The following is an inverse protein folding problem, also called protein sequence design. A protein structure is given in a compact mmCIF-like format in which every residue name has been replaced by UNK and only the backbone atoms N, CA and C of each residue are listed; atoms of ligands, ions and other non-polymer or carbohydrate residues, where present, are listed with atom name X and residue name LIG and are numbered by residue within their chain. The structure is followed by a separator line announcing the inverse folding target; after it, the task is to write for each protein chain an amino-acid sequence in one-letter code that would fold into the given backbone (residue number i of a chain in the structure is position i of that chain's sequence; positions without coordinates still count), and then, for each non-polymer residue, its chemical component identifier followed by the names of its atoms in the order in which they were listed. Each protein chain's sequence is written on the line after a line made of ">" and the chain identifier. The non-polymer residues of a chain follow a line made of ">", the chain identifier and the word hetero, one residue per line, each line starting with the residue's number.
data_IF_677691206947
#
_entry.id   IF_677691206947
#
_cell.length_a   1.000
_cell.length_b   1.000
_cell.length_c   1.000
_cell.angle_alpha   90.00
_cell.angle_beta   90.00
_cell.angle_gamma   90.00
#
_symmetry.space_group_name_H-M   'P 1'
#
loop_
_entity.id
_entity.type
_entity.pdbx_description
1 polymer ?
#
# COMPACT_ATOMS: atom_id res chain seq x y z
N UNK A 1 4.20 18.94 -13.13
CA UNK A 1 4.55 17.40 -13.08
C UNK A 1 4.46 17.11 -11.63
N UNK A 2 2.82 16.35 -10.85
CA UNK A 2 2.48 15.79 -9.86
C UNK A 2 3.98 14.61 -10.07
N UNK A 3 4.38 14.21 -9.00
CA UNK A 3 4.67 12.84 -8.27
C UNK A 3 3.98 12.54 -7.10
N UNK A 4 3.58 11.13 -6.92
CA UNK A 4 3.25 10.38 -5.91
C UNK A 4 4.99 9.86 -5.10
N UNK A 5 4.75 9.79 -4.15
CA UNK A 5 5.70 9.64 -2.77
C UNK A 5 6.54 8.51 -3.05
N UNK A 6 6.33 7.54 -3.89
CA UNK A 6 6.36 6.12 -4.32
C UNK A 6 7.99 6.62 -5.51
N UNK A 7 8.33 7.96 -6.51
CA UNK A 7 8.65 8.24 -7.27
C UNK A 7 10.03 8.65 -6.53
N UNK A 8 10.04 9.25 -5.35
CA UNK A 8 11.15 9.95 -4.81
C UNK A 8 12.52 9.48 -4.46
N UNK A 9 12.16 7.98 -4.53
CA UNK A 9 13.46 7.08 -3.82
C UNK A 9 14.26 7.11 -2.71
N UNK A 10 13.11 6.95 -1.82
CA UNK A 10 13.50 6.97 -0.30
C UNK A 10 13.57 5.71 0.34
N UNK A 11 13.48 4.40 -0.36
CA UNK A 11 13.27 3.32 0.22
C UNK A 11 11.97 3.28 1.33
N UNK A 12 12.47 2.19 2.36
CA UNK A 12 11.66 1.88 3.11
C UNK A 12 11.52 3.17 4.43
N UNK A 13 12.02 4.12 3.93
CA UNK A 13 12.07 5.20 5.06
C UNK A 13 13.18 4.87 6.46
N UNK A 14 13.46 4.01 6.28
CA UNK A 14 14.76 3.46 7.74
C UNK A 14 15.82 4.45 7.18
N UNK A 15 16.41 4.95 8.80
CA UNK A 15 17.87 5.39 8.35
C UNK A 15 17.83 7.41 9.00
N UNK A 16 18.73 7.34 9.26
CA UNK A 16 19.06 9.20 9.35
C UNK A 16 18.69 9.85 7.93
N UNK A 17 17.98 11.00 7.47
CA UNK A 17 17.51 11.94 7.21
C UNK A 17 19.26 12.45 6.30
N UNK A 18 19.88 12.11 6.73
CA UNK A 18 21.34 13.02 6.29
C UNK A 18 22.26 11.59 5.32
N UNK A 19 22.09 10.31 5.58
CA UNK A 19 22.21 9.11 4.69
C UNK A 19 20.84 9.25 3.38
N UNK A 20 20.03 9.65 3.84
CA UNK A 20 18.71 9.78 2.60
C UNK A 20 18.87 10.68 1.80
N UNK A 21 19.44 12.01 2.30
CA UNK A 21 19.99 13.23 1.53
C UNK A 21 21.10 12.69 0.41
N UNK A 22 22.24 12.19 0.74
CA UNK A 22 23.71 11.07 0.46
C UNK A 22 22.85 10.43 -0.90
N UNK A 23 22.13 9.25 -0.40
CA UNK A 23 21.68 8.27 -1.51
C UNK A 23 20.95 9.29 -2.73
N UNK A 24 19.95 10.41 -2.44
CA UNK A 24 19.53 11.45 -3.67
C UNK A 24 20.67 11.94 -4.07
N UNK A 25 21.55 12.41 -3.54
CA UNK A 25 22.56 12.80 -3.98
C UNK A 25 23.38 12.35 -5.57
N UNK A 26 23.52 11.12 -4.63
CA UNK A 26 24.60 10.38 -5.50
C UNK A 26 23.62 9.47 -6.59
N UNK A 27 22.62 9.45 -6.68
CA UNK A 27 21.42 9.08 -7.53
C UNK A 27 21.20 10.38 -8.39
N UNK A 28 21.71 10.92 -9.65
CA UNK A 28 21.53 11.60 -10.60
C UNK A 28 19.67 11.60 -11.52
N UNK A 29 18.96 10.47 -11.04
CA UNK A 29 17.48 10.15 -11.81
C UNK A 29 16.95 11.18 -10.84
N UNK A 30 17.10 10.64 -9.22
CA UNK A 30 16.34 11.17 -8.09
C UNK A 30 16.69 12.56 -7.95
N UNK A 31 17.95 12.86 -8.56
CA UNK A 31 17.99 14.55 -8.25
C UNK A 31 17.58 15.47 -8.77
N UNK A 32 17.40 15.48 -9.95
CA UNK A 32 16.57 15.62 -11.37
C UNK A 32 14.90 15.29 -10.98
N UNK A 33 14.21 14.66 -10.41
CA UNK A 33 13.43 14.37 -10.08
C UNK A 33 12.66 15.63 -9.07
N UNK A 34 13.52 15.56 -8.07
CA UNK A 34 13.23 16.35 -6.69
C UNK A 34 13.62 17.78 -7.22
N UNK A 35 14.98 18.08 -8.04
CA UNK A 35 14.64 19.42 -8.94
C UNK A 35 13.58 20.14 -9.51
N UNK A 36 12.74 19.21 -10.06
CA UNK A 36 12.02 19.58 -11.59
C UNK A 36 10.66 19.21 -10.58
N UNK A 37 10.39 19.30 -10.06
CA UNK A 37 8.89 18.57 -8.88
C UNK A 37 8.35 20.08 -8.73
N UNK A 38 6.96 20.23 -9.04
CA UNK A 38 6.85 21.72 -8.92
C UNK A 38 5.18 21.00 -7.73
N UNK A 39 4.91 20.01 -7.41
CA UNK A 39 3.90 19.74 -7.05
C UNK A 39 4.01 17.81 -6.36
N UNK A 40 4.53 17.89 -4.77
CA UNK A 40 4.54 16.49 -4.47
C UNK A 40 3.06 16.33 -3.94
N UNK A 41 2.31 14.72 -4.31
CA UNK A 41 1.09 14.47 -3.69
C UNK A 41 1.66 13.50 -3.16
N UNK A 42 1.08 13.12 -1.40
CA UNK A 42 1.17 12.49 -0.28
C UNK A 42 -0.31 11.92 0.04
N UNK A 43 -0.54 10.70 -0.68
CA UNK A 43 -1.59 9.89 -0.42
C UNK A 43 -1.24 8.96 0.80
N UNK A 44 -2.73 9.01 1.44
CA UNK A 44 -2.43 8.38 2.96
C UNK A 44 -1.66 8.72 4.19
N UNK A 45 -1.92 10.05 4.00
CA UNK A 45 -0.87 11.00 4.96
C UNK A 45 -0.70 10.56 6.08
N UNK A 46 -2.09 9.51 6.79
CA UNK A 46 -2.13 9.41 8.09
C UNK A 46 -0.88 8.12 8.35
N UNK A 47 -1.01 7.84 7.66
CA UNK A 47 0.49 6.40 7.61
C UNK A 47 1.70 6.92 7.66
N UNK A 48 2.11 8.24 7.26
CA UNK A 48 3.37 9.09 7.63
C UNK A 48 3.44 9.70 9.01
N UNK A 49 4.35 9.33 9.62
CA UNK A 49 5.09 10.00 10.98
C UNK A 49 5.45 11.31 10.61
N UNK A 50 5.38 12.22 11.91
CA UNK A 50 5.78 13.71 11.67
C UNK A 50 7.31 13.87 11.35
N UNK A 51 8.41 13.33 11.77
CA UNK A 51 9.61 12.75 11.64
C UNK A 51 9.73 12.24 9.72
N UNK A 52 9.34 11.83 9.73
CA UNK A 52 8.75 11.30 8.08
C UNK A 52 8.79 12.79 7.21
N UNK A 53 7.71 13.70 7.82
CA UNK A 53 7.52 14.12 6.78
C UNK A 53 8.90 15.61 6.84
N UNK A 54 8.76 15.52 8.35
CA UNK A 54 10.35 16.79 8.57
C UNK A 54 11.43 16.50 7.96
N UNK A 55 11.73 15.07 7.67
CA UNK A 55 12.34 14.44 6.76
C UNK A 55 13.02 14.73 5.19
N UNK A 56 11.25 14.76 4.67
CA UNK A 56 11.17 14.87 3.08
C UNK A 56 11.68 16.71 2.91
N UNK A 57 10.79 17.47 3.88
CA UNK A 57 11.29 19.01 4.06
C UNK A 57 12.63 19.47 3.97
N UNK A 58 13.33 18.82 4.66
CA UNK A 58 15.05 18.77 4.68
C UNK A 58 15.75 18.45 3.39
N UNK A 59 15.26 17.26 2.73
CA UNK A 59 15.57 16.55 1.21
C UNK A 59 15.83 17.89 0.31
N UNK A 60 14.13 17.97 0.58
CA UNK A 60 13.59 18.98 -0.70
C UNK A 60 15.06 20.26 -0.70
N UNK A 61 14.59 20.84 0.39
CA UNK A 61 15.54 21.99 0.86
C UNK A 61 17.12 21.72 0.22
N UNK A 62 17.58 20.75 0.83
CA UNK A 62 18.95 20.24 0.17
C UNK A 62 19.19 20.45 -0.99
N UNK A 63 18.53 19.37 -1.66
CA UNK A 63 18.36 19.04 -2.81
C UNK A 63 18.14 20.06 -4.07
N UNK A 64 17.09 21.32 -3.82
CA UNK A 64 16.48 22.48 -4.06
C UNK A 64 17.46 23.40 -4.27
N UNK A 65 18.55 23.33 -3.23
CA UNK A 65 19.13 24.39 -2.54
C UNK A 65 18.38 25.67 -2.67
N UNK A 66 17.12 25.74 -1.35
CA UNK A 66 16.22 26.48 -1.44
C UNK A 66 15.65 26.61 -0.21
N UNK A 67 15.97 27.73 0.51
CA UNK A 67 14.85 27.71 2.06
C UNK A 67 13.74 27.29 2.34
N UNK A 68 12.70 27.63 1.01
CA UNK A 68 11.46 27.59 1.64
C UNK A 68 11.13 26.39 1.87
N UNK A 69 9.94 26.28 2.38
CA UNK A 69 9.21 24.79 2.61
C UNK A 69 8.98 24.00 1.99
N UNK A 70 9.56 22.96 2.23
CA UNK A 70 10.04 22.01 0.40
C UNK A 70 11.17 22.07 -0.53
N UNK A 71 11.57 23.39 -0.52
CA UNK A 71 12.60 24.00 -1.51
C UNK A 71 11.33 24.84 -2.40
N UNK A 72 10.42 24.77 -1.95
CA UNK A 72 9.46 25.54 -2.77
C UNK A 72 8.39 24.47 -3.77
N UNK A 73 8.54 23.46 -3.16
CA UNK A 73 7.53 22.29 -4.03
C UNK A 73 5.93 22.92 -3.25
N UNK A 74 5.09 23.05 -4.21
CA UNK A 74 3.85 22.67 -3.48
C UNK A 74 3.49 21.16 -3.02
N UNK A 75 2.86 21.09 -1.66
CA UNK A 75 2.41 19.95 -1.03
C UNK A 75 0.84 19.88 -0.82
N UNK A 76 0.42 18.90 -1.70
CA UNK A 76 -0.76 18.40 -1.57
C UNK A 76 -0.94 16.89 -0.57
N UNK A 77 -1.41 16.94 0.33
CA UNK A 77 -2.12 15.28 1.10
C UNK A 77 -2.96 14.76 1.39
N UNK A 78 -3.25 13.92 1.18
CA UNK A 78 -4.93 13.05 1.35
C UNK A 78 -4.91 11.96 2.16
N UNK A 79 -6.18 11.42 2.79
CA UNK A 79 -6.02 10.62 3.66
C UNK A 79 -6.62 11.23 4.59
N UNK A 80 -7.22 10.13 5.98
CA UNK A 80 -7.95 10.14 6.68
C UNK A 80 -7.36 9.34 8.21
N UNK A 81 -7.06 10.73 9.37
CA UNK A 81 -6.27 10.15 10.41
C UNK A 81 -6.95 9.03 11.50
N UNK A 82 -8.38 8.70 10.83
CA UNK A 82 -9.01 7.82 11.82
C UNK A 82 -8.80 6.72 11.31
N UNK A 83 -7.86 6.75 10.41
CA UNK A 83 -7.47 5.39 9.86
C UNK A 83 -6.27 4.68 10.65
N UNK A 84 -5.49 4.10 9.41
CA UNK A 84 -4.29 3.23 10.45
C UNK A 84 -3.11 4.36 10.33
N UNK A 85 -2.97 3.88 11.44
CA UNK A 85 -1.21 5.31 11.97
C UNK A 85 -0.21 4.47 11.53
N UNK A 86 0.78 5.35 11.27
CA UNK A 86 1.99 4.99 11.04
C UNK A 86 2.47 3.99 11.91
N UNK A 87 2.98 2.76 11.51
CA UNK A 87 4.15 2.03 12.36
C UNK A 87 5.29 2.15 13.52
N UNK A 88 5.25 1.89 14.72
CA UNK A 88 5.92 2.60 15.86
C UNK A 88 6.44 4.09 15.70
N UNK A 89 5.89 5.00 15.53
CA UNK A 89 5.64 6.13 14.93
C UNK A 89 5.08 6.61 16.59
N UNK A 90 5.48 7.74 17.10
CA UNK A 90 5.34 8.55 18.79
C UNK A 90 4.42 9.47 18.54
N UNK A 91 5.01 10.06 16.91
CA UNK A 91 4.13 11.62 16.63
C UNK A 91 3.32 11.31 15.48
N UNK A 92 2.11 11.42 15.42
CA UNK A 92 1.29 11.41 13.98
C UNK A 92 1.68 12.93 13.20
N UNK A 93 1.59 12.97 11.47
CA UNK A 93 1.83 13.69 10.58
C UNK A 93 1.72 14.97 11.19
N UNK A 94 0.28 15.43 11.35
CA UNK A 94 -0.36 16.45 11.78
C UNK A 94 0.33 17.40 12.96
N UNK A 95 1.45 16.54 14.08
CA UNK A 95 1.95 17.18 15.04
C UNK A 95 3.30 17.40 14.64
N UNK A 96 3.70 17.33 13.46
CA UNK A 96 4.96 18.23 12.81
C UNK A 96 5.03 19.63 13.18
N UNK A 97 5.81 20.19 13.47
CA UNK A 97 6.22 21.57 13.67
C UNK A 97 6.38 22.26 12.47
N UNK A 98 5.86 21.52 10.98
CA UNK A 98 5.88 22.17 9.64
C UNK A 98 4.51 22.01 9.13
N UNK A 99 3.33 21.25 10.12
CA UNK A 99 2.20 21.10 9.26
C UNK A 99 1.72 22.54 9.29
N UNK A 100 1.11 23.17 10.20
CA UNK A 100 0.96 24.63 10.53
C UNK A 100 1.38 25.52 9.28
N UNK A 101 2.73 25.32 9.32
CA UNK A 101 3.32 26.14 8.43
C UNK A 101 2.43 25.92 6.57
N UNK A 102 2.87 24.12 6.23
CA UNK A 102 2.37 23.74 5.19
C UNK A 102 0.55 24.26 5.02
N UNK A 103 -0.24 23.83 6.15
CA UNK A 103 -1.60 23.97 5.75
C UNK A 103 -2.54 24.69 6.54
N UNK A 104 -2.00 26.32 6.77
CA UNK A 104 -2.55 27.31 7.58
C UNK A 104 -4.06 26.98 7.54
N UNK A 105 -5.05 27.82 8.47
CA UNK A 105 -6.11 27.61 8.51
C UNK A 105 -7.19 27.92 7.24
N UNK A 106 -7.73 26.79 6.92
CA UNK A 106 -8.61 27.05 5.64
C UNK A 106 -8.15 26.24 4.30
N UNK A 107 -6.60 25.64 4.36
CA UNK A 107 -6.43 24.89 3.50
C UNK A 107 -6.67 23.40 3.71
N UNK A 108 -7.92 23.01 4.21
CA UNK A 108 -8.19 21.75 4.41
C UNK A 108 -9.85 21.18 3.82
N UNK A 109 -9.48 20.40 2.96
CA UNK A 109 -10.88 20.00 2.18
C UNK A 109 -11.60 18.65 2.80
N UNK A 110 -12.66 18.57 3.47
CA UNK A 110 -12.99 17.61 3.75
C UNK A 110 -14.34 16.90 2.40
N UNK A 111 -13.90 15.82 2.50
CA UNK A 111 -14.61 15.16 1.15
C UNK A 111 -15.87 14.11 2.06
N UNK A 112 -17.25 14.73 1.78
CA UNK A 112 -18.23 14.53 2.11
C UNK A 112 -18.88 13.44 1.76
N UNK A 113 -19.01 13.24 0.22
CA UNK A 113 -19.81 12.23 -0.65
C UNK A 113 -18.94 10.62 -0.68
N UNK A 114 -19.52 9.72 -0.35
CA UNK A 114 -19.00 8.27 -0.61
C UNK A 114 -19.60 7.70 -1.98
N UNK A 115 -18.75 7.43 -2.76
CA UNK A 115 -19.07 6.52 -3.95
C UNK A 115 -18.08 5.42 -4.21
N UNK A 116 -18.20 5.11 -3.33
CA UNK A 116 -17.40 3.63 -3.35
C UNK A 116 -18.55 2.11 -2.79
N UNK A 117 -19.62 2.77 -1.54
CA UNK A 117 -20.18 1.87 -1.15
C UNK A 117 -21.46 2.55 -1.50
N UNK A 118 -22.61 1.81 -2.21
CA UNK A 118 -24.15 2.41 -2.21
C UNK A 118 -24.86 1.96 -1.16
N UNK A 119 -24.98 1.23 -0.29
CA UNK A 119 -25.81 0.90 0.74
C UNK A 119 -25.62 2.33 1.81
N UNK A 120 -26.76 2.69 1.90
CA UNK A 120 -26.59 3.54 3.03
C UNK A 120 -26.25 3.53 4.03
N UNK A 121 -27.45 2.30 4.69
CA UNK A 121 -27.59 1.69 5.73
C UNK A 121 -26.09 0.87 6.25
N UNK A 122 -25.29 0.72 5.29
CA UNK A 122 -23.97 -0.05 5.59
C UNK A 122 -22.96 1.35 5.62
N UNK A 123 -23.05 2.04 4.90
CA UNK A 123 -22.00 3.16 4.75
C UNK A 123 -22.14 4.53 6.35
N UNK A 124 -23.20 4.35 6.20
CA UNK A 124 -24.14 5.06 7.96
C UNK A 124 -23.12 4.20 9.67
N UNK A 125 -23.43 2.75 9.29
CA UNK A 125 -22.58 2.21 9.85
C UNK A 125 -21.19 2.12 9.75
N UNK A 126 -20.60 2.26 9.08
CA UNK A 126 -18.95 2.53 8.86
C UNK A 126 -18.51 3.89 9.40
N UNK A 127 -19.39 4.77 8.52
CA UNK A 127 -18.71 5.93 9.66
C UNK A 127 -19.08 6.06 11.16
N UNK A 128 -20.18 5.52 11.31
CA UNK A 128 -20.56 5.11 13.14
C UNK A 128 -19.48 4.41 14.02
N UNK A 129 -18.50 3.65 12.99
CA UNK A 129 -17.37 2.67 13.34
C UNK A 129 -16.47 3.45 13.06
N UNK A 130 -16.49 4.42 12.65
CA UNK A 130 -14.93 5.21 12.58
C UNK A 130 -14.88 6.77 13.28
N UNK A 131 -16.02 7.04 13.67
CA UNK A 131 -16.00 7.70 14.76
C UNK A 131 -16.05 7.20 16.18
N UNK A 132 -16.40 5.84 16.52
CA UNK A 132 -16.40 4.95 17.44
C UNK A 132 -17.45 5.39 18.22
N UNK A 133 -18.90 5.55 17.26
CA UNK A 133 -20.43 5.20 17.98
C UNK A 133 -21.40 4.41 17.52
N UNK A 134 -20.44 3.07 17.50
CA UNK A 134 -21.59 2.09 17.06
C UNK A 134 -22.95 1.81 18.18
N UNK A 135 -23.99 1.76 17.61
CA UNK A 135 -25.04 1.10 18.28
C UNK A 135 -25.24 -0.38 18.39
N UNK A 136 -26.05 -0.91 19.23
CA UNK A 136 -26.27 -1.65 19.61
C UNK A 136 -27.28 -2.47 18.18
N UNK A 137 -27.74 -2.19 17.03
CA UNK A 137 -28.23 -2.51 16.13
C UNK A 137 -27.48 -2.60 15.03
N UNK A 138 -26.62 -1.94 15.11
CA UNK A 138 -25.25 -2.10 14.19
C UNK A 138 -24.29 -3.21 14.64
N UNK A 139 -24.27 -3.71 15.85
CA UNK A 139 -23.45 -4.04 16.28
C UNK A 139 -24.36 -5.81 15.39
N UNK A 140 -25.54 -6.02 15.84
CA UNK A 140 -26.66 -6.77 15.71
C UNK A 140 -26.35 -7.47 13.91
N UNK A 141 -26.00 -6.67 13.10
CA UNK A 141 -26.23 -5.81 12.03
C UNK A 141 -25.05 -6.76 11.46
N UNK A 142 -23.70 -6.29 12.46
CA UNK A 142 -22.28 -6.72 11.88
C UNK A 142 -22.32 -8.08 12.49
N UNK A 143 -22.73 -8.49 13.64
CA UNK A 143 -22.97 -10.18 14.11
C UNK A 143 -23.64 -11.03 12.82
N UNK A 144 -24.93 -10.40 12.91
CA UNK A 144 -25.34 -11.44 11.17
C UNK A 144 -24.80 -11.49 9.91
N UNK A 145 -23.94 -10.81 9.79
CA UNK A 145 -22.90 -10.76 8.50
C UNK A 145 -21.72 -12.06 8.79
N UNK A 146 -21.83 -12.53 10.03
CA UNK A 146 -21.02 -13.75 10.61
C UNK A 146 -21.82 -15.21 10.12
N UNK A 147 -21.46 -15.41 8.50
CA UNK A 147 -22.50 -16.59 7.63
C UNK A 147 -21.06 -17.25 7.38
N UNK A 148 -21.69 -18.46 6.84
CA UNK A 148 -20.87 -19.18 5.38
C UNK A 148 -21.55 -18.75 4.18
N UNK A 149 -20.00 -18.32 3.52
CA UNK A 149 -20.15 -17.66 2.08
C UNK A 149 -21.06 -18.82 1.15
N UNK A 150 -21.94 -18.63 0.50
CA UNK A 150 -21.89 -19.43 -0.96
C UNK A 150 -21.09 -18.41 -1.66
N UNK A 151 -20.03 -19.35 -2.20
CA UNK A 151 -19.36 -19.05 -3.68
C UNK A 151 -19.85 -19.18 -4.96
N UNK A 152 -20.21 -18.30 -5.70
CA UNK A 152 -20.34 -18.55 -7.14
C UNK A 152 -19.19 -19.42 -8.12
N UNK A 153 -18.11 -18.60 -7.84
CA UNK A 153 -17.08 -19.34 -8.25
C UNK A 153 -15.93 -19.82 -7.54
N UNK A 154 -15.93 -20.78 -6.73
CA UNK A 154 -15.06 -21.39 -5.62
C UNK A 154 -13.77 -20.21 -5.35
N UNK A 155 -14.45 -18.88 -5.24
CA UNK A 155 -13.53 -18.01 -4.59
C UNK A 155 -13.97 -17.86 -2.98
N UNK A 156 -12.94 -18.09 -2.23
CA UNK A 156 -13.19 -17.19 -1.02
C UNK A 156 -13.31 -15.60 -0.53
N UNK A 157 -13.82 -15.13 0.07
CA UNK A 157 -13.44 -13.86 0.33
C UNK A 157 -11.83 -13.50 1.17
N UNK A 158 -11.07 -13.07 0.83
CA UNK A 158 -9.95 -12.19 1.47
C UNK A 158 -9.90 -12.56 2.79
N UNK A 159 -9.33 -13.03 3.59
CA UNK A 159 -9.17 -13.29 4.44
C UNK A 159 -8.10 -12.26 5.04
N UNK A 160 -8.35 -10.83 6.19
CA UNK A 160 -7.34 -10.11 6.75
C UNK A 160 -6.88 -10.32 7.94
N UNK A 161 -5.45 -10.30 8.08
CA UNK A 161 -4.62 -11.00 8.98
C UNK A 161 -3.51 -9.64 9.15
N UNK A 162 -3.60 -9.18 10.92
CA UNK A 162 -2.75 -8.22 11.62
C UNK A 162 -1.28 -8.29 11.38
N UNK A 163 -1.04 -9.83 10.93
CA UNK A 163 1.02 -10.15 11.19
C UNK A 163 0.82 -10.88 10.54
N UNK A 164 1.99 -10.78 9.54
CA UNK A 164 2.80 -11.67 8.62
C UNK A 164 3.01 -13.01 8.69
N UNK A 165 2.91 -13.40 9.85
CA UNK A 165 3.28 -14.75 10.18
C UNK A 165 1.70 -15.58 10.02
N UNK A 166 1.16 -15.05 10.53
CA UNK A 166 -0.46 -16.02 10.64
C UNK A 166 -1.17 -15.98 8.96
N UNK A 167 -0.44 -14.77 8.25
CA UNK A 167 -0.88 -14.58 6.74
C UNK A 167 -0.24 -16.11 6.74
N UNK A 168 1.52 -16.43 6.73
CA UNK A 168 1.70 -17.22 5.77
C UNK A 168 1.56 -18.50 6.03
N UNK A 169 1.15 -18.63 7.38
CA UNK A 169 0.40 -20.15 8.06
C UNK A 169 -0.75 -20.22 7.42
N UNK A 170 -1.43 -19.26 7.60
CA UNK A 170 -2.96 -19.46 6.79
C UNK A 170 -2.96 -19.88 5.48
N UNK A 171 -2.08 -18.79 4.67
CA UNK A 171 -1.82 -19.14 3.57
C UNK A 171 -1.53 -20.94 3.16
N UNK A 172 -0.11 -21.24 3.89
CA UNK A 172 -0.06 -22.99 3.92
C UNK A 172 -1.06 -23.62 4.12
N UNK A 173 -1.80 -23.59 5.10
CA UNK A 173 -2.92 -24.36 5.81
C UNK A 173 -3.61 -24.60 4.47
N UNK A 174 -4.16 -23.42 3.94
CA UNK A 174 -5.12 -23.55 2.78
C UNK A 174 -4.19 -24.20 1.29
N UNK A 175 -3.21 -24.28 1.28
CA UNK A 175 -2.61 -24.56 0.15
C UNK A 175 -2.37 -26.07 0.09
N UNK A 176 -2.41 -26.47 1.42
CA UNK A 176 -2.29 -28.08 2.15
C UNK A 176 -3.82 -28.55 1.90
N UNK A 177 -4.88 -28.11 2.17
CA UNK A 177 -6.48 -28.42 2.04
C UNK A 177 -6.16 -28.86 0.70
N UNK A 178 -5.78 -28.36 0.11
CA UNK A 178 -6.49 -28.56 -2.02
C UNK A 178 -5.71 -30.11 -1.99
N UNK A 179 -4.68 -30.80 -1.69
CA UNK A 179 -4.17 -31.91 -1.65
C UNK A 179 -3.74 -32.00 -3.06
N UNK A 180 -3.56 -30.84 -4.16
CA UNK A 180 -2.81 -31.10 -5.21
C UNK A 180 -1.30 -30.56 -5.21
N UNK A 181 -0.59 -31.27 -6.09
CA UNK A 181 1.51 -31.00 -5.82
C UNK A 181 1.27 -29.97 -5.56
N UNK A 182 2.06 -29.30 -4.89
CA UNK A 182 2.93 -27.99 -4.79
C UNK A 182 3.58 -28.02 -5.89
N UNK A 183 4.02 -26.87 -6.85
CA UNK A 183 4.96 -26.49 -7.03
C UNK A 183 5.70 -24.98 -6.62
N UNK A 184 6.96 -25.23 -6.74
CA UNK A 184 7.69 -24.22 -5.92
C UNK A 184 8.49 -23.63 -7.21
N UNK A 185 8.36 -21.53 -7.10
CA UNK A 185 9.00 -20.98 -7.93
C UNK A 185 10.15 -20.16 -7.01
N UNK A 186 10.89 -20.44 -7.34
CA UNK A 186 12.43 -19.53 -6.57
C UNK A 186 12.62 -17.97 -7.49
N UNK A 187 12.70 -17.13 -7.00
CA UNK A 187 13.02 -16.11 -7.39
C UNK A 187 14.54 -15.53 -7.94
N UNK A 188 14.56 -15.32 -8.90
CA UNK A 188 15.91 -15.20 -9.69
C UNK A 188 16.39 -13.58 -9.64
N UNK A 189 17.34 -13.46 -8.84
CA UNK A 189 17.35 -11.86 -8.76
C UNK A 189 18.60 -11.16 -9.47
N UNK A 190 19.04 -10.35 -10.27
CA UNK A 190 20.28 -10.07 -10.95
C UNK A 190 20.01 -8.57 -10.37
N UNK A 191 21.43 -8.15 -10.55
CA UNK A 191 21.98 -6.97 -9.72
C UNK A 191 23.68 -6.75 -9.16
N UNK A 192 23.76 -5.76 -8.67
CA UNK A 192 25.02 -5.42 -7.78
C UNK A 192 24.52 -5.31 -6.73
N UNK A 193 25.36 -5.69 -5.54
CA UNK A 193 25.06 -4.73 -4.41
C UNK A 193 25.45 -3.75 -4.46
N UNK A 194 24.89 -2.15 -3.64
CA UNK A 194 23.96 -2.93 -2.47
C UNK A 194 22.40 -2.92 -3.11
N UNK A 195 22.51 -3.03 -4.79
CA UNK A 195 20.86 -2.54 -5.06
C UNK A 195 19.83 -4.13 -4.77
N UNK A 196 21.19 -5.00 -4.90
CA UNK A 196 20.22 -6.45 -5.20
C UNK A 196 20.01 -6.47 -3.69
N UNK A 197 20.07 -6.54 -2.52
CA UNK A 197 19.60 -6.77 -1.04
C UNK A 197 18.77 -5.45 -0.93
N UNK A 198 18.95 -4.27 -1.64
CA UNK A 198 17.71 -3.16 -1.49
C UNK A 198 16.99 -3.92 -2.37
N UNK A 199 16.74 -4.51 -3.28
CA UNK A 199 15.03 -5.18 -4.39
C UNK A 199 14.74 -5.86 -3.45
N UNK A 200 15.52 -7.30 -2.73
CA UNK A 200 14.91 -8.45 -1.90
C UNK A 200 14.39 -7.96 -0.85
N UNK A 201 14.62 -6.78 0.00
CA UNK A 201 14.03 -6.14 1.09
C UNK A 201 13.05 -5.35 0.50
N UNK A 202 12.79 -5.12 -0.55
CA UNK A 202 11.67 -3.67 -0.87
C UNK A 202 10.14 -4.87 -1.55
N UNK A 203 10.85 -5.91 -2.18
CA UNK A 203 10.22 -6.72 -2.96
C UNK A 203 9.07 -7.23 -1.89
N UNK A 204 7.36 -7.06 -2.17
CA UNK A 204 6.47 -7.51 -1.59
C UNK A 204 6.05 -9.54 -1.76
N UNK A 205 6.86 -9.62 -3.09
CA UNK A 205 6.83 -11.24 -2.86
C UNK A 205 7.95 -11.71 -2.39
N UNK A 206 7.84 -12.92 -1.61
CA UNK A 206 8.47 -13.92 -0.91
C UNK A 206 9.37 -14.80 -2.17
N UNK A 207 10.98 -14.62 -1.63
CA UNK A 207 12.13 -15.31 -2.10
C UNK A 207 11.76 -16.75 -2.88
N UNK A 208 10.78 -17.59 -2.00
CA UNK A 208 9.73 -18.79 -2.86
C UNK A 208 8.49 -18.33 -2.59
N UNK A 209 7.80 -19.02 -3.79
CA UNK A 209 6.56 -18.62 -4.18
C UNK A 209 5.78 -20.00 -4.07
N UNK A 210 4.70 -20.49 -3.57
CA UNK A 210 4.28 -22.03 -3.25
C UNK A 210 3.06 -22.32 -3.95
N UNK A 211 3.22 -22.86 -5.10
CA UNK A 211 1.61 -23.03 -5.80
C UNK A 211 0.78 -24.02 -6.26
N UNK A 212 -0.53 -24.16 -6.40
CA UNK A 212 -0.94 -25.62 -6.65
C UNK A 212 -2.31 -24.73 -7.10
N UNK A 213 -2.56 -26.01 -8.07
CA UNK A 213 -3.93 -25.98 -8.81
C UNK A 213 -5.29 -25.90 -7.90
N UNK A 214 -5.96 -24.92 -8.41
CA UNK A 214 -7.12 -24.52 -7.40
C UNK A 214 -6.32 -23.56 -6.29
N UNK A 215 -5.39 -22.92 -6.25
CA UNK A 215 -4.63 -22.16 -4.96
C UNK A 215 -5.59 -20.95 -5.59
N UNK A 216 -5.62 -19.95 -4.60
CA UNK A 216 -6.57 -18.49 -5.18
C UNK A 216 -4.91 -17.77 -4.95
N UNK A 217 -5.32 -16.57 -5.86
CA UNK A 217 -4.06 -16.38 -6.00
C UNK A 217 -4.32 -14.75 -6.05
N UNK A 218 -3.82 -13.50 -5.75
CA UNK A 218 -3.38 -11.95 -6.05
C UNK A 218 -2.64 -11.74 -7.01
N UNK A 219 -2.80 -10.62 -7.39
CA UNK A 219 -1.46 -10.02 -8.88
C UNK A 219 -1.12 -9.25 -7.65
N UNK A 220 -0.04 -8.84 -7.60
CA UNK A 220 0.64 -7.94 -6.66
C UNK A 220 1.38 -7.00 -8.14
N UNK A 221 1.20 -7.06 -9.63
CA UNK A 221 1.71 -5.78 -10.37
C UNK A 221 0.63 -5.66 -11.37
N UNK A 222 0.72 -4.75 -11.68
CA UNK A 222 -0.10 -4.59 -13.24
C UNK A 222 0.64 -5.07 -14.05
N UNK A 223 -0.43 -5.82 -14.88
CA UNK A 223 0.58 -6.85 -16.20
C UNK A 223 -0.05 -6.18 -17.22
N UNK A 224 -1.57 -5.99 -16.86
CA UNK A 224 -1.56 -5.17 -18.59
C UNK A 224 -2.99 -4.34 -18.63
N UNK A 225 -2.52 -2.95 -18.78
CA UNK A 225 -3.74 -2.06 -18.77
C UNK A 225 -5.04 -2.04 -20.00
N UNK A 226 -4.62 -2.66 -21.23
CA UNK A 226 -5.43 -3.33 -22.13
C UNK A 226 -6.88 -3.87 -21.52
N UNK A 227 -5.98 -5.39 -20.89
CA UNK A 227 -7.24 -6.29 -20.18
C UNK A 227 -7.85 -5.90 -19.23
N UNK A 228 -7.39 -4.50 -18.45
CA UNK A 228 -7.98 -4.51 -17.27
C UNK A 228 -7.39 -5.43 -15.80
N UNK A 229 -6.40 -5.72 -16.15
CA UNK A 229 -5.73 -6.80 -14.84
C UNK A 229 -4.71 -5.80 -14.00
N UNK A 230 -5.14 -5.13 -13.01
CA UNK A 230 -4.68 -4.43 -12.05
C UNK A 230 -4.32 -5.08 -10.81
N UNK A 231 -3.07 -4.59 -10.25
CA UNK A 231 -2.57 -5.14 -9.48
C UNK A 231 -3.86 -5.04 -7.98
N UNK A 232 -4.58 -5.80 -7.14
CA UNK A 232 -5.34 -6.61 -6.54
C UNK A 232 -6.33 -7.39 -7.48
N UNK A 233 -6.49 -7.58 -8.66
CA UNK A 233 -7.08 -8.55 -9.50
C UNK A 233 -6.80 -10.10 -9.09
N UNK A 234 -8.27 -10.55 -8.21
CA UNK A 234 -7.95 -12.06 -7.95
C UNK A 234 -8.31 -12.67 -9.20
N UNK A 235 -7.78 -14.23 -8.49
CA UNK A 235 -7.48 -15.74 -9.28
C UNK A 235 -7.26 -16.81 -9.15
N UNK A 236 -7.73 -17.85 -9.80
CA UNK A 236 -7.32 -19.41 -9.42
C UNK A 236 -6.48 -19.87 -10.17
N UNK A 237 -5.98 -20.96 -9.68
CA UNK A 237 -4.94 -21.59 -10.72
C UNK A 237 -5.61 -22.55 -10.96
N UNK A 238 -5.84 -22.82 -12.90
CA UNK A 238 -6.48 -23.57 -13.27
C UNK A 238 -5.67 -25.05 -13.80
N UNK A 239 -3.85 -24.70 -14.10
CA UNK A 239 -2.97 -25.17 -14.48
C UNK A 239 -2.14 -24.73 -14.72
N UNK A 240 -0.65 -26.12 -14.73
CA UNK A 240 0.50 -25.11 -15.20
C UNK A 240 0.74 -25.75 -16.42
N UNK A 241 1.48 -25.08 -17.88
CA UNK A 241 2.17 -24.84 -18.98
C UNK A 241 2.76 -25.60 -19.23
N UNK A 242 3.49 -25.92 -20.51
CA UNK A 242 4.67 -26.82 -20.59
C UNK A 242 5.64 -26.06 -20.11
N UNK A 243 5.35 -25.05 -20.05
CA UNK A 243 7.03 -24.35 -19.22
C UNK A 243 6.82 -24.02 -17.57
N UNK A 244 5.20 -24.88 -16.82
CA UNK A 244 5.84 -25.32 -15.83
C UNK A 244 5.02 -23.98 -15.01
N UNK A 245 5.04 -23.28 -15.91
CA UNK A 245 4.43 -21.63 -15.30
C UNK A 245 3.03 -22.00 -15.04
N UNK A 246 2.23 -20.82 -13.60
CA UNK A 246 0.91 -21.12 -13.65
C UNK A 246 -0.05 -20.12 -14.92
N UNK A 247 -1.27 -20.80 -15.18
CA UNK A 247 -2.55 -20.49 -15.72
C UNK A 247 -3.12 -19.86 -14.71
N UNK A 248 -3.57 -18.81 -14.58
CA UNK A 248 -4.69 -18.31 -13.75
C UNK A 248 -5.93 -17.66 -14.61
N UNK A 249 -6.79 -18.43 -14.33
CA UNK A 249 -8.42 -17.35 -14.19
C UNK A 249 -8.43 -16.34 -13.43
N UNK A 250 -9.05 -15.03 -14.10
CA UNK A 250 -9.04 -14.03 -12.40
C UNK A 250 -10.67 -13.90 -13.21
N UNK A 251 -10.98 -13.15 -12.08
CA UNK A 251 -12.42 -12.80 -12.21
C UNK A 251 -12.45 -10.96 -11.58
N UNK A 252 -13.43 -10.61 -12.64
CA UNK A 252 -13.74 -9.06 -12.44
C UNK A 252 -15.17 -9.03 -11.46
N UNK A 253 -14.49 -8.57 -10.37
CA UNK A 253 -15.89 -7.83 -9.47
C UNK A 253 -16.32 -6.76 -9.68
N UNK A 254 -17.14 -6.44 -10.69
CA UNK A 254 -17.84 -5.16 -11.63
C UNK A 254 -18.65 -4.74 -10.28
#
# INVERSE_FOLDING_TARGET
>A
MCFVFTILFLGKGEGDVHEWVKRVKNNHRACKRWRNCCCLVIDEISMMSADMFENLDTIARTIRKKPQLFGGIAIVVTGDFQQLRPVKASRLCFQSVLWDQCFPNGHCIELTKIYRQQDTIFTDMLNNVRDGHISADQVQLLTALQRPFCTHYNILPTMLKSLNTDVTKCNLENLQRLKNPIVRFVAEDTGTEPYLSTLQKSCNVDETVELAIGAQVILLRNLDFGFKLPNGSRGVITAFNIGGFPMVSFFFVF
#
